data_IF_753724344601
#
_entry.id   IF_753724344601
#
_cell.length_a   1.000
_cell.length_b   1.000
_cell.length_c   1.000
_cell.angle_alpha   90.00
_cell.angle_beta   90.00
_cell.angle_gamma   90.00
#
_symmetry.space_group_name_H-M   'P 1'
#
loop_
_entity.id
_entity.type
_entity.pdbx_description
1 polymer ?
#
# COMPACT_ATOMS: atom_id res chain seq x y z
N UNK A 1 29.31 11.49 30.92
CA UNK A 1 30.37 11.37 29.85
C UNK A 1 30.29 10.40 28.58
N UNK A 2 29.68 11.23 27.46
CA UNK A 2 28.62 10.42 26.40
C UNK A 2 29.57 10.13 25.65
N UNK A 3 30.98 10.03 25.67
CA UNK A 3 32.50 9.58 24.99
C UNK A 3 31.83 8.29 24.02
N UNK A 4 31.26 7.37 24.42
CA UNK A 4 30.64 5.87 23.52
C UNK A 4 29.62 5.96 23.00
N UNK A 5 28.75 7.42 22.67
CA UNK A 5 27.54 7.50 21.91
C UNK A 5 27.97 8.01 20.45
N UNK A 6 29.10 9.00 20.90
CA UNK A 6 30.13 9.52 19.61
C UNK A 6 30.56 8.94 18.42
N UNK A 7 31.41 8.14 19.43
CA UNK A 7 32.24 6.65 18.24
C UNK A 7 30.66 6.12 17.65
N UNK A 8 29.98 5.43 18.15
CA UNK A 8 28.64 5.00 17.40
C UNK A 8 28.22 5.57 16.58
N UNK A 9 27.95 6.87 16.56
CA UNK A 9 27.61 7.84 15.71
C UNK A 9 28.56 7.85 14.31
N UNK A 10 29.66 7.92 14.69
CA UNK A 10 30.36 8.00 13.59
C UNK A 10 30.77 7.18 12.72
N UNK A 11 31.27 6.07 13.54
CA UNK A 11 31.21 4.50 12.48
C UNK A 11 29.41 4.05 11.88
N UNK A 12 28.50 4.69 12.45
CA UNK A 12 27.01 4.35 11.46
C UNK A 12 26.97 5.11 10.51
N UNK A 13 27.77 6.86 9.93
CA UNK A 13 27.98 6.92 9.01
C UNK A 13 28.03 6.54 8.11
N UNK A 14 29.29 5.77 7.83
CA UNK A 14 30.41 5.46 6.97
C UNK A 14 29.45 4.37 5.78
N UNK A 15 28.25 3.14 6.76
CA UNK A 15 27.38 2.46 5.18
C UNK A 15 26.21 3.37 4.62
N UNK A 16 26.26 3.31 3.74
CA UNK A 16 24.95 3.42 2.40
C UNK A 16 24.61 2.37 2.59
N UNK A 17 22.85 2.67 3.07
CA UNK A 17 21.93 1.02 2.63
C UNK A 17 21.37 1.36 1.45
N UNK A 18 21.54 0.23 0.59
CA UNK A 18 21.18 0.49 -1.09
C UNK A 18 20.22 -0.86 -1.16
N UNK A 19 19.77 -1.32 -0.11
CA UNK A 19 18.41 -2.02 -0.09
C UNK A 19 17.49 -1.65 -0.48
N UNK A 20 16.15 -2.38 -1.25
CA UNK A 20 14.63 -1.72 -1.90
C UNK A 20 14.25 -1.36 -0.73
N UNK A 21 14.45 -1.51 0.67
CA UNK A 21 13.63 -1.35 1.71
C UNK A 21 13.61 -1.98 3.10
N UNK A 22 13.70 -1.55 4.53
CA UNK A 22 14.30 -0.44 4.85
C UNK A 22 15.09 0.41 4.08
N UNK A 23 14.55 1.66 3.24
CA UNK A 23 16.14 2.50 2.76
C UNK A 23 16.61 3.38 3.87
N UNK A 24 17.77 4.09 3.08
CA UNK A 24 18.59 5.08 4.22
C UNK A 24 17.35 6.49 4.40
N UNK A 25 17.31 6.39 5.24
CA UNK A 25 16.66 7.73 5.66
C UNK A 25 17.78 9.01 5.85
N UNK A 26 16.83 9.69 4.70
CA UNK A 26 17.86 11.58 4.94
C UNK A 26 18.48 11.83 5.98
N UNK A 27 19.25 13.22 6.74
CA UNK A 27 19.37 13.40 7.62
C UNK A 27 18.65 14.08 8.09
N UNK A 28 17.87 15.30 6.83
CA UNK A 28 16.76 16.36 7.26
C UNK A 28 15.69 15.65 8.01
N UNK A 29 15.50 14.19 7.81
CA UNK A 29 14.33 13.67 7.93
C UNK A 29 14.32 12.71 9.38
N UNK A 30 15.90 12.16 9.49
CA UNK A 30 16.13 12.11 11.11
C UNK A 30 16.24 13.37 11.99
N UNK A 31 16.42 13.97 11.40
CA UNK A 31 16.58 15.74 12.34
C UNK A 31 15.27 15.89 12.97
N UNK A 32 14.36 16.10 11.99
CA UNK A 32 12.89 16.61 11.99
C UNK A 32 12.63 15.54 13.33
N UNK A 33 12.50 13.81 13.54
CA UNK A 33 12.50 13.46 14.58
C UNK A 33 12.34 13.87 15.69
N UNK A 34 14.26 14.90 16.27
CA UNK A 34 14.65 15.41 17.25
C UNK A 34 13.96 16.31 17.79
N UNK A 35 12.91 17.46 17.18
CA UNK A 35 12.25 18.11 17.04
C UNK A 35 11.38 17.85 18.29
N UNK A 36 11.06 18.89 18.99
CA UNK A 36 9.73 18.73 20.10
C UNK A 36 8.44 18.43 19.27
N UNK A 37 7.73 17.44 19.97
CA UNK A 37 6.54 17.13 19.45
C UNK A 37 5.31 17.80 20.35
N UNK A 38 4.40 17.70 19.55
CA UNK A 38 3.17 17.96 20.26
C UNK A 38 2.37 16.42 20.87
N UNK A 39 1.49 16.29 22.28
CA UNK A 39 1.03 15.66 22.56
C UNK A 39 -0.33 15.07 21.54
N UNK A 40 0.02 13.88 20.22
CA UNK A 40 -1.19 13.31 19.37
C UNK A 40 -2.27 13.24 19.50
N UNK A 41 -2.77 13.11 21.42
CA UNK A 41 -4.14 12.83 21.30
C UNK A 41 -5.00 14.23 22.00
N UNK A 42 -4.43 14.88 22.26
CA UNK A 42 -4.97 16.21 22.64
C UNK A 42 -4.84 17.59 22.20
N UNK A 43 -3.51 17.75 21.19
CA UNK A 43 -3.05 19.00 20.82
C UNK A 43 -3.47 19.15 19.71
N UNK A 44 -4.47 20.43 19.48
CA UNK A 44 -5.10 20.87 18.15
C UNK A 44 -4.15 20.79 16.94
N UNK A 45 -2.97 20.95 17.63
CA UNK A 45 -1.67 21.54 16.50
C UNK A 45 -1.30 19.62 15.59
N UNK A 46 -1.63 19.09 16.45
CA UNK A 46 -1.29 18.09 16.08
C UNK A 46 -1.93 17.27 14.88
N UNK A 47 -3.41 17.56 14.87
CA UNK A 47 -4.44 17.19 14.20
C UNK A 47 -4.51 18.29 12.92
N UNK A 48 -3.87 19.18 13.35
CA UNK A 48 -4.08 20.00 11.53
C UNK A 48 -2.56 19.35 10.69
N UNK A 49 -2.15 18.98 11.39
CA UNK A 49 -0.15 18.61 10.72
C UNK A 49 -0.36 17.12 10.51
N UNK A 50 -1.25 16.50 10.96
CA UNK A 50 -1.41 14.91 10.36
C UNK A 50 -2.55 15.25 9.35
N UNK A 51 -3.93 16.18 9.44
CA UNK A 51 -4.53 16.73 8.53
C UNK A 51 -3.63 16.99 6.99
N UNK A 52 -3.29 17.48 7.00
CA UNK A 52 -2.08 18.05 6.03
C UNK A 52 -1.21 17.51 5.63
N UNK A 53 -0.57 16.30 6.41
CA UNK A 53 0.26 15.60 5.69
C UNK A 53 -0.23 14.56 5.16
N UNK A 54 -1.81 14.24 5.56
CA UNK A 54 -2.97 13.16 4.49
C UNK A 54 -2.85 13.86 3.35
N UNK A 55 -3.38 15.00 3.03
CA UNK A 55 -3.89 15.65 2.00
C UNK A 55 -3.17 16.16 1.12
N UNK A 56 -1.34 16.14 1.68
CA UNK A 56 -0.27 16.18 0.77
C UNK A 56 0.39 14.58 -0.03
N UNK A 57 -0.31 14.08 0.49
CA UNK A 57 0.14 12.11 0.27
C UNK A 57 -0.86 12.25 -0.68
N UNK A 58 -1.90 11.98 -0.44
CA UNK A 58 -3.14 12.40 -1.99
C UNK A 58 -3.23 13.06 -2.89
N UNK A 59 -2.50 14.53 -2.37
CA UNK A 59 -1.84 15.49 -3.95
C UNK A 59 -0.62 14.82 -4.20
N UNK A 60 -0.07 14.00 -4.49
CA UNK A 60 1.21 13.53 -4.64
C UNK A 60 0.77 11.97 -5.47
N UNK A 61 -0.09 11.31 -5.01
CA UNK A 61 -1.06 10.07 -5.65
C UNK A 61 -1.74 10.96 -6.59
N UNK A 62 -2.11 11.61 -6.95
CA UNK A 62 -3.20 12.72 -8.34
C UNK A 62 -4.49 12.28 -7.68
N UNK A 63 -4.85 12.20 -6.75
CA UNK A 63 -6.61 12.17 -6.25
C UNK A 63 -7.03 13.34 -5.58
N UNK A 64 -8.11 13.02 -4.93
CA UNK A 64 -8.96 13.88 -3.97
C UNK A 64 -9.76 12.76 -2.65
N UNK A 65 -9.35 11.74 -2.99
CA UNK A 65 -9.28 10.60 -2.21
C UNK A 65 -8.54 10.69 -0.47
N UNK A 66 -9.18 10.12 0.27
CA UNK A 66 -8.98 10.33 1.37
C UNK A 66 -7.73 9.59 1.83
N UNK A 67 -6.44 9.81 2.48
CA UNK A 67 -5.64 9.19 3.04
C UNK A 67 -5.58 9.33 4.16
N UNK A 68 -5.19 8.27 5.20
CA UNK A 68 -5.04 7.90 6.13
C UNK A 68 -3.36 7.27 6.74
N UNK A 69 -2.71 8.02 7.46
CA UNK A 69 -1.51 7.27 8.28
C UNK A 69 -1.64 6.85 9.42
N UNK A 70 -1.47 5.20 9.45
CA UNK A 70 -1.25 4.31 10.38
C UNK A 70 -0.49 3.85 10.94
N UNK A 71 -0.29 3.70 12.26
CA UNK A 71 1.03 3.33 13.07
C UNK A 71 0.90 1.85 12.76
N UNK A 72 2.01 1.26 11.86
CA UNK A 72 2.33 -0.05 11.70
C UNK A 72 3.43 0.24 10.12
N UNK A 73 3.40 -0.95 9.73
CA UNK A 73 4.37 -0.97 8.62
C UNK A 73 3.34 -1.32 7.57
N UNK A 74 3.37 -1.37 5.89
CA UNK A 74 2.99 -1.54 5.25
C UNK A 74 2.11 -2.84 5.28
N UNK A 75 2.26 -3.56 5.57
CA UNK A 75 1.57 -5.16 5.77
C UNK A 75 0.39 -4.52 6.63
N UNK A 76 0.17 -3.65 7.81
CA UNK A 76 -0.79 -3.24 8.24
C UNK A 76 -1.76 -2.89 7.28
N UNK A 77 -1.37 -2.13 6.34
CA UNK A 77 -2.36 -1.36 5.70
C UNK A 77 -2.58 -2.23 4.89
N UNK A 78 -2.38 -3.54 4.12
CA UNK A 78 -2.22 -4.63 3.52
C UNK A 78 -3.98 -5.44 4.55
N UNK A 79 -3.24 -5.70 5.24
CA UNK A 79 -4.49 -6.34 6.46
C UNK A 79 -5.33 -5.65 6.19
N UNK A 80 -4.91 -4.27 6.83
CA UNK A 80 -6.83 -3.61 7.40
C UNK A 80 -7.37 -3.52 6.11
N UNK A 81 -6.99 -3.12 5.06
CA UNK A 81 -8.00 -3.22 3.76
C UNK A 81 -8.55 -4.64 3.41
N UNK A 82 -7.78 -5.75 3.63
CA UNK A 82 -8.50 -7.08 3.13
C UNK A 82 -9.58 -7.37 4.27
N UNK A 83 -9.14 -7.00 5.81
CA UNK A 83 -9.72 -7.14 6.65
C UNK A 83 -11.58 -5.92 6.70
N UNK A 84 -10.86 -5.06 6.16
CA UNK A 84 -12.47 -3.70 6.08
C UNK A 84 -13.31 -3.80 5.07
N UNK A 85 -12.56 -5.31 4.02
CA UNK A 85 -13.35 -5.22 2.56
C UNK A 85 -14.12 -6.84 2.25
N UNK A 86 -13.41 -7.62 3.12
CA UNK A 86 -13.56 -8.94 3.50
C UNK A 86 -14.73 -9.23 4.02
N UNK A 87 -16.16 -10.16 3.52
CA UNK A 87 -16.72 -10.84 4.53
C UNK A 87 -16.87 -12.12 4.22
N UNK A 88 -17.18 -13.56 5.65
CA UNK A 88 -17.77 -14.43 5.20
C UNK A 88 -18.57 -14.68 3.93
N UNK A 89 -17.26 -15.56 2.99
CA UNK A 89 -17.79 -16.28 1.63
C UNK A 89 -17.68 -15.26 0.29
N UNK A 90 -17.32 -13.90 0.77
CA UNK A 90 -16.53 -13.08 -0.68
C UNK A 90 -15.71 -13.87 -1.37
N UNK A 91 -16.21 -13.92 -2.81
CA UNK A 91 -14.83 -14.23 -3.77
C UNK A 91 -14.25 -13.09 -3.75
N UNK A 92 -12.48 -13.44 -4.06
CA UNK A 92 -11.53 -12.52 -3.80
C UNK A 92 -10.54 -12.65 -4.81
N UNK A 93 -10.09 -12.09 -6.08
CA UNK A 93 -9.43 -12.37 -7.40
C UNK A 93 -8.32 -12.33 -6.77
N UNK A 94 -6.94 -13.03 -6.45
CA UNK A 94 -5.80 -12.59 -6.02
C UNK A 94 -4.99 -12.65 -7.21
N UNK A 95 -4.36 -11.87 -7.88
CA UNK A 95 -3.22 -11.49 -9.06
C UNK A 95 -1.93 -11.91 -8.08
N UNK A 96 -1.09 -12.94 -8.31
CA UNK A 96 -0.26 -13.59 -7.68
C UNK A 96 1.00 -13.28 -9.04
N UNK A 97 2.36 -13.15 -9.28
CA UNK A 97 3.06 -13.06 -9.77
C UNK A 97 4.36 -12.44 -8.64
N UNK A 98 4.19 -13.18 -7.52
CA UNK A 98 4.99 -12.14 -6.48
C UNK A 98 4.41 -12.97 -5.29
N UNK A 99 6.12 -12.94 -4.04
CA UNK A 99 5.27 -13.34 -3.13
C UNK A 99 4.72 -12.40 -2.41
N UNK A 100 4.39 -11.15 -2.42
CA UNK A 100 3.53 -10.43 -1.19
C UNK A 100 2.04 -10.53 -2.57
N UNK A 101 2.01 -10.73 -3.70
CA UNK A 101 0.52 -11.06 -4.18
C UNK A 101 -0.01 -12.44 -3.95
N UNK A 102 0.86 -13.29 -3.83
CA UNK A 102 0.29 -14.61 -3.00
C UNK A 102 0.17 -14.53 -1.69
N UNK A 103 0.50 -13.54 -0.56
CA UNK A 103 0.36 -13.36 0.41
C UNK A 103 -1.10 -12.81 0.92
N UNK A 104 -1.26 -12.63 -0.28
CA UNK A 104 -3.17 -11.83 0.23
C UNK A 104 -4.08 -12.96 0.49
N UNK A 105 -3.59 -14.18 -0.49
CA UNK A 105 -4.76 -15.30 0.20
C UNK A 105 -5.12 -15.62 1.58
N UNK A 106 -3.94 -15.15 2.79
CA UNK A 106 -4.11 -15.74 3.70
C UNK A 106 -4.77 -14.42 4.09
N UNK A 107 -4.87 -12.85 4.45
CA UNK A 107 -5.43 -11.89 4.90
C UNK A 107 -7.03 -12.54 4.31
N UNK A 108 -7.17 -12.80 3.31
CA UNK A 108 -9.07 -13.13 2.68
C UNK A 108 -9.09 -14.32 3.65
N UNK A 109 -8.54 -15.30 3.42
CA UNK A 109 -8.55 -16.39 3.91
C UNK A 109 -8.91 -15.96 5.52
N UNK A 110 -8.30 -15.29 6.50
CA UNK A 110 -8.40 -15.14 7.56
C UNK A 110 -9.29 -14.64 8.08
N UNK A 111 -10.28 -13.62 7.35
CA UNK A 111 -11.64 -13.06 7.64
C UNK A 111 -12.84 -13.50 6.52
N UNK A 112 -12.43 -14.83 6.07
CA UNK A 112 -13.76 -15.86 5.84
C UNK A 112 -13.89 -15.66 4.74
N UNK A 113 -12.98 -14.68 3.47
CA UNK A 113 -13.23 -15.03 2.14
C UNK A 113 -12.38 -15.92 1.53
N UNK A 114 -12.64 -15.71 0.46
CA UNK A 114 -12.51 -16.93 -0.70
C UNK A 114 -11.50 -16.56 -1.78
N UNK A 115 -10.04 -17.02 -1.66
CA UNK A 115 -9.12 -16.31 -2.70
C UNK A 115 -9.50 -17.31 -3.55
N UNK A 116 -9.32 -16.31 -4.93
CA UNK A 116 -8.89 -17.31 -6.20
C UNK A 116 -8.21 -16.52 -6.76
N UNK A 117 -7.03 -17.71 -6.76
CA UNK A 117 -5.95 -17.28 -7.04
C UNK A 117 -6.06 -17.74 -9.19
N UNK A 118 -5.75 -15.83 -9.30
CA UNK A 118 -4.82 -15.92 -10.60
C UNK A 118 -2.76 -16.04 -10.67
N UNK A 119 -2.90 -16.72 -11.27
CA UNK A 119 -0.80 -16.97 -10.99
C UNK A 119 -0.44 -16.98 -12.28
N UNK A 120 0.65 -15.88 -12.20
CA UNK A 120 1.77 -16.06 -13.10
C UNK A 120 3.16 -16.08 -12.92
N UNK A 121 3.77 -16.57 -13.96
CA UNK A 121 5.67 -16.70 -13.45
C UNK A 121 6.00 -15.27 -13.07
N UNK A 122 6.65 -15.48 -12.13
CA UNK A 122 7.27 -14.11 -11.27
C UNK A 122 8.02 -13.15 -11.87
N UNK A 123 8.67 -13.76 -12.93
CA UNK A 123 9.64 -12.97 -14.23
C UNK A 123 8.69 -12.55 -15.07
N UNK A 124 7.54 -12.68 -15.15
CA UNK A 124 6.37 -11.57 -15.76
C UNK A 124 5.44 -10.96 -15.58
N UNK A 125 5.16 -9.40 -16.04
CA UNK A 125 4.42 -8.66 -15.35
C UNK A 125 2.55 -9.06 -15.96
N UNK A 126 1.89 -9.05 -15.75
CA UNK A 126 0.20 -9.50 -15.87
C UNK A 126 0.46 -8.57 -17.65
N UNK A 127 -0.10 -9.78 -18.61
CA UNK A 127 -0.79 -9.43 -19.36
C UNK A 127 -2.23 -9.33 -19.46
N UNK A 128 -2.43 -7.72 -19.99
CA UNK A 128 -3.90 -7.34 -19.53
C UNK A 128 -4.95 -8.10 -20.69
N UNK A 129 -4.67 -8.20 -21.99
CA UNK A 129 -5.01 -9.22 -22.89
C UNK A 129 -5.69 -10.58 -21.91
N UNK A 130 -4.67 -11.20 -21.54
CA UNK A 130 -5.03 -12.85 -21.04
C UNK A 130 -5.92 -12.49 -19.99
N UNK A 131 -5.42 -11.20 -18.92
CA UNK A 131 -6.64 -11.18 -17.52
C UNK A 131 -7.92 -10.68 -18.28
N UNK A 132 -8.01 -9.95 -19.18
CA UNK A 132 -9.91 -9.51 -19.89
C UNK A 132 -10.46 -10.84 -20.22
N UNK A 133 -9.40 -11.95 -20.73
CA UNK A 133 -9.99 -12.91 -21.48
C UNK A 133 -10.62 -13.82 -19.98
N UNK A 134 -9.95 -14.15 -19.29
CA UNK A 134 -10.12 -14.67 -17.67
C UNK A 134 -11.08 -14.23 -17.46
N UNK A 135 -11.53 -12.97 -17.00
CA UNK A 135 -12.24 -12.09 -16.76
C UNK A 135 -13.34 -12.03 -17.23
N UNK A 136 -13.56 -12.54 -18.50
CA UNK A 136 -14.80 -12.94 -19.47
C UNK A 136 -15.22 -14.30 -19.14
N UNK A 137 -14.75 -15.22 -18.34
CA UNK A 137 -15.10 -16.51 -18.10
C UNK A 137 -15.59 -16.03 -16.67
N UNK A 138 -14.74 -15.71 -15.95
CA UNK A 138 -15.12 -15.49 -14.41
C UNK A 138 -15.68 -13.91 -13.75
N UNK A 139 -16.27 -13.64 -13.47
CA UNK A 139 -15.59 -12.21 -12.73
C UNK A 139 -16.74 -11.63 -11.59
N UNK A 140 -16.85 -12.85 -11.30
CA UNK A 140 -17.93 -12.82 -9.52
C UNK A 140 -16.68 -12.72 -8.71
N UNK A 141 -16.50 -11.45 -8.18
CA UNK A 141 -15.93 -10.70 -7.33
C UNK A 141 -16.06 -9.87 -6.46
N UNK A 142 -15.79 -9.73 -5.47
CA UNK A 142 -16.30 -8.63 -4.51
C UNK A 142 -14.90 -7.36 -4.99
N UNK A 143 -13.84 -8.11 -4.77
CA UNK A 143 -12.67 -6.80 -5.11
C UNK A 143 -11.71 -8.06 -5.57
N UNK A 144 -10.22 -7.53 -6.45
CA UNK A 144 -9.00 -8.42 -6.66
C UNK A 144 -7.83 -7.29 -5.93
N UNK A 145 -6.96 -8.17 -5.26
CA UNK A 145 -5.72 -7.58 -4.74
C UNK A 145 -4.37 -7.71 -6.24
N UNK A 146 -3.57 -6.62 -6.01
CA UNK A 146 -2.66 -6.08 -6.92
C UNK A 146 -1.59 -5.70 -6.36
N UNK A 147 -0.91 -5.85 -7.08
CA UNK A 147 0.67 -5.81 -6.13
C UNK A 147 1.37 -4.84 -7.23
N UNK A 148 1.43 -3.39 -6.77
CA UNK A 148 2.14 -2.76 -7.83
C UNK A 148 3.60 -2.82 -8.65
N UNK A 149 4.67 -3.30 -7.12
CA UNK A 149 5.79 -3.72 -7.50
C UNK A 149 6.56 -4.33 -6.12
N UNK A 150 6.39 -5.98 -7.07
CA UNK A 150 6.96 -6.98 -6.05
C UNK A 150 8.60 -6.85 -5.69
N UNK A 151 8.79 -6.39 -4.44
CA UNK A 151 9.88 -6.17 -3.89
C UNK A 151 10.77 -7.48 -4.30
N UNK A 152 10.62 -8.66 -3.96
CA UNK A 152 11.72 -9.58 -3.55
C UNK A 152 12.31 -9.90 -5.63
N UNK A 153 10.96 -10.03 -6.74
CA UNK A 153 11.54 -10.29 -7.69
C UNK A 153 11.81 -8.72 -8.33
N UNK A 154 11.86 -7.58 -8.08
CA UNK A 154 11.62 -6.29 -8.77
C UNK A 154 10.67 -6.46 -9.59
N UNK A 155 9.11 -7.21 -10.09
CA UNK A 155 8.45 -7.16 -11.00
C UNK A 155 7.28 -5.95 -10.60
N UNK A 156 7.69 -4.63 -11.47
CA UNK A 156 6.24 -3.89 -12.14
C UNK A 156 4.96 -4.17 -12.52
N UNK A 157 4.18 -4.21 -12.27
CA UNK A 157 2.89 -4.51 -12.78
C UNK A 157 2.46 -3.45 -13.31
N UNK A 158 1.06 -2.94 -14.62
CA UNK A 158 0.75 -1.64 -14.79
C UNK A 158 -0.56 -1.52 -14.57
N UNK A 159 -0.34 -1.09 -13.32
CA UNK A 159 -1.59 -0.12 -12.34
C UNK A 159 -2.78 0.21 -13.17
N UNK A 160 -2.35 1.25 -13.69
CA UNK A 160 -2.52 2.30 -15.13
C UNK A 160 -3.63 1.69 -15.86
N UNK A 161 -3.70 -0.15 -16.13
CA UNK A 161 -4.49 -0.40 -17.39
C UNK A 161 -5.22 -1.98 -16.09
N UNK A 162 -4.62 -2.72 -15.75
CA UNK A 162 -4.83 -3.37 -14.26
C UNK A 162 -6.03 -3.77 -13.68
N UNK A 163 -5.81 -2.29 -13.04
CA UNK A 163 -6.99 -1.60 -12.32
C UNK A 163 -8.55 -1.15 -13.17
N UNK A 164 -8.13 -0.51 -14.33
CA UNK A 164 -9.56 -0.05 -14.80
C UNK A 164 -9.96 -0.95 -15.44
N UNK A 165 -9.09 -1.99 -15.29
CA UNK A 165 -9.69 -3.30 -16.54
C UNK A 165 -10.60 -3.54 -15.52
N UNK A 166 -10.27 -4.20 -14.49
CA UNK A 166 -10.94 -5.05 -12.96
C UNK A 166 -12.04 -4.36 -12.57
N UNK A 167 -11.97 -2.96 -12.86
CA UNK A 167 -13.27 -1.93 -12.54
C UNK A 167 -14.56 -1.89 -13.95
N UNK A 168 -13.38 -2.22 -14.85
CA UNK A 168 -15.15 -2.31 -16.34
C UNK A 168 -15.53 -3.87 -16.12
N UNK A 169 -15.31 -4.56 -14.83
CA UNK A 169 -16.41 -5.38 -14.58
C UNK A 169 -16.80 -5.80 -12.99
N UNK A 170 -16.79 -4.45 -12.78
CA UNK A 170 -17.76 -4.30 -11.41
C UNK A 170 -16.95 -4.82 -10.15
N UNK A 171 -15.12 -4.84 -10.10
CA UNK A 171 -14.05 -5.39 -9.30
C UNK A 171 -13.43 -4.76 -8.71
N UNK A 172 -13.93 -4.09 -7.53
CA UNK A 172 -13.07 -2.85 -6.76
C UNK A 172 -11.23 -3.55 -6.91
N UNK A 173 -10.45 -2.77 -6.45
CA UNK A 173 -9.26 -2.94 -6.08
C UNK A 173 -8.34 -2.43 -4.85
N UNK A 174 -8.04 -3.57 -4.03
CA UNK A 174 -7.06 -3.30 -3.02
C UNK A 174 -5.49 -3.80 -3.68
N UNK A 175 -4.80 -2.44 -3.69
CA UNK A 175 -3.68 -2.38 -4.53
C UNK A 175 -2.31 -1.76 -3.64
N UNK A 176 -1.21 -2.95 -3.55
CA UNK A 176 -0.62 -2.76 -2.51
C UNK A 176 0.67 -2.18 -3.40
N UNK A 177 0.88 -0.58 -3.15
CA UNK A 177 2.40 0.05 -3.67
C UNK A 177 3.44 0.57 -2.81
N UNK A 178 3.05 -0.39 -1.60
CA UNK A 178 4.32 -0.24 -0.28
C UNK A 178 5.79 0.01 -0.86
N UNK A 179 6.67 -1.38 -2.26
CA UNK A 179 7.25 -0.35 -3.01
C UNK A 179 7.56 -0.15 -4.17
N UNK A 180 5.86 0.40 -5.04
CA UNK A 180 6.02 0.82 -5.89
C UNK A 180 5.98 2.97 -5.51
N UNK A 181 5.36 3.26 -4.36
CA UNK A 181 4.69 4.79 -4.37
C UNK A 181 5.59 5.26 -3.99
N UNK A 182 5.55 6.38 -4.67
CA UNK A 182 7.00 7.54 -4.79
C UNK A 182 8.02 6.97 -5.17
N UNK A 183 8.19 6.27 -6.07
CA UNK A 183 9.27 5.16 -6.59
C UNK A 183 8.95 4.92 -8.07
N UNK A 184 7.81 4.95 -8.39
CA UNK A 184 7.18 4.66 -9.37
C UNK A 184 6.32 5.63 -9.81
N UNK A 185 5.57 6.03 -10.92
CA UNK A 185 4.43 6.85 -11.52
C UNK A 185 3.07 6.07 -10.52
N UNK A 186 2.48 7.26 -9.93
CA UNK A 186 0.93 6.34 -9.21
C UNK A 186 -0.13 7.65 -9.45
N UNK A 187 -0.85 7.33 -10.31
CA UNK A 187 -1.98 8.89 -10.53
C UNK A 187 -3.26 7.66 -9.99
N UNK A 188 -3.84 7.59 -8.32
CA UNK A 188 -4.86 6.97 -8.14
C UNK A 188 -6.43 7.03 -8.97
N UNK A 189 -6.09 8.28 -9.51
CA UNK A 189 -7.55 8.66 -10.26
C UNK A 189 -7.84 8.32 -11.69
N UNK A 190 -6.31 8.19 -12.17
CA UNK A 190 -6.39 7.53 -13.54
C UNK A 190 -6.43 6.41 -13.63
N UNK A 191 -5.74 5.49 -12.40
CA UNK A 191 -5.50 4.07 -12.59
C UNK A 191 -7.16 3.61 -12.00
N UNK A 192 -7.81 4.37 -11.29
CA UNK A 192 -9.52 4.36 -11.00
C UNK A 192 -9.23 3.48 -9.83
N UNK A 193 -8.14 3.37 -8.68
CA UNK A 193 -7.66 2.47 -7.47
C UNK A 193 -8.98 2.47 -6.42
N UNK A 194 -9.33 1.57 -5.92
CA UNK A 194 -10.03 1.91 -5.05
C UNK A 194 -9.17 1.96 -3.50
N UNK A 195 -8.60 1.19 -3.20
CA UNK A 195 -7.54 0.99 -2.22
C UNK A 195 -6.19 1.36 -2.46
N UNK A 196 -5.43 2.26 -1.86
CA UNK A 196 -4.01 1.87 -2.64
C UNK A 196 -3.01 2.07 -0.84
N UNK A 197 -2.60 0.84 -1.01
CA UNK A 197 -1.76 1.10 0.52
C UNK A 197 -0.10 1.30 0.18
N UNK A 198 0.50 1.68 0.80
CA UNK A 198 1.88 2.67 1.71
C UNK A 198 3.04 2.08 2.40
N UNK A 199 3.99 2.49 2.37
CA UNK A 199 4.82 2.59 3.25
C UNK A 199 5.73 3.26 3.57
N UNK A 200 6.38 3.91 4.80
CA UNK A 200 7.14 5.11 5.36
C UNK A 200 8.37 4.65 4.81
N UNK A 201 8.85 3.73 5.24
CA UNK A 201 10.16 2.93 4.98
C UNK A 201 11.02 2.61 3.48
N UNK A 202 9.98 2.65 2.75
CA UNK A 202 10.07 2.66 1.26
C UNK A 202 10.81 4.06 0.85
N UNK A 203 10.30 4.37 -0.51
CA UNK A 203 10.50 5.13 -1.31
C UNK A 203 10.64 6.87 -1.14
N UNK A 204 9.68 7.14 -0.29
CA UNK A 204 8.95 8.21 0.75
C UNK A 204 10.54 8.45 1.59
N UNK A 205 11.44 7.56 1.95
CA UNK A 205 12.58 7.59 2.81
C UNK A 205 12.06 7.88 3.99
N UNK A 206 11.22 7.91 4.85
CA UNK A 206 10.91 8.10 5.84
C UNK A 206 11.18 6.64 7.13
N UNK A 207 11.10 6.86 8.46
CA UNK A 207 11.71 5.56 9.66
C UNK A 207 10.50 4.91 8.77
N UNK A 208 10.85 3.64 9.03
CA UNK A 208 9.99 2.59 9.14
C UNK A 208 8.80 2.94 10.12
N UNK A 209 7.53 1.96 10.40
CA UNK A 209 6.91 2.50 11.80
C UNK A 209 5.42 3.15 10.76
N UNK A 210 5.33 3.40 9.70
CA UNK A 210 4.08 4.09 9.31
C UNK A 210 3.85 3.46 8.22
N UNK A 211 2.15 3.31 7.78
CA UNK A 211 1.50 3.09 6.94
C UNK A 211 0.50 4.20 6.31
N UNK A 212 0.31 3.97 4.74
CA UNK A 212 -0.31 4.78 4.35
C UNK A 212 -1.73 3.98 3.13
N UNK A 213 -3.09 4.65 3.79
CA UNK A 213 -4.34 3.92 3.14
C UNK A 213 -4.72 5.15 2.24
N UNK A 214 -4.62 5.09 1.02
CA UNK A 214 -5.91 6.10 0.52
C UNK A 214 -7.16 5.49 -0.20
N UNK A 215 -8.13 5.87 0.25
CA UNK A 215 -9.60 4.71 0.25
C UNK A 215 -10.73 5.32 -0.96
N UNK A 216 -11.11 5.43 -1.82
CA UNK A 216 -12.19 5.65 -2.50
C UNK A 216 -13.25 5.59 -1.93
N UNK A 217 -14.38 6.90 -2.09
CA UNK A 217 -15.58 7.49 -1.46
C UNK A 217 -16.74 5.31 -2.02
N UNK A 218 -16.11 5.05 -2.88
CA UNK A 218 -16.85 3.51 -2.92
C UNK A 218 -16.60 2.21 -2.69
N UNK A 219 -14.89 2.13 -1.97
CA UNK A 219 -14.51 1.36 -1.21
C UNK A 219 -14.97 1.79 0.45
N UNK A 220 -14.80 3.31 1.11
CA UNK A 220 -16.10 3.24 1.94
C UNK A 220 -17.07 3.06 2.18
N UNK A 221 -17.99 3.40 0.87
CA UNK A 221 -19.12 2.95 1.25
C UNK A 221 -19.48 1.30 1.19
N UNK A 222 -18.57 0.46 0.76
CA UNK A 222 -18.35 -0.68 0.86
C UNK A 222 -18.00 -1.07 1.97
N UNK A 223 -17.23 -0.57 2.89
CA UNK A 223 -16.65 -1.17 4.04
C UNK A 223 -17.90 -1.02 4.98
N UNK A 224 -19.03 0.58 4.87
CA UNK A 224 -19.80 1.09 5.43
C UNK A 224 -21.27 0.05 5.88
N UNK A 225 -20.88 -0.08 4.38
CA UNK A 225 -22.22 -1.73 4.28
C UNK A 225 -22.15 -3.16 4.42
N UNK A 226 -21.04 -2.86 5.33
CA UNK A 226 -20.76 -4.38 5.95
C UNK A 226 -21.86 -4.81 7.19
N UNK A 227 -21.96 -6.16 6.64
CA UNK A 227 -22.83 -7.10 7.79
C UNK A 227 -22.14 -7.37 9.15
N UNK A 228 -20.67 -7.64 9.24
CA UNK A 228 -20.05 -8.47 10.02
C UNK A 228 -18.62 -7.20 10.49
#
# INVERSE_FOLDING_TARGET
RLVGSEMCIRDRSKYKIMTPGPVQVPENVRLARSLSTTNADLDPQFFDEYKETCELISELLHTKNETLILSGEGILGLEAACASMTEPGDRVLILDNGIYGAGFADFVSMYGGIPVMYTKDYKNAFDVDELDAYLKEDHDFKYATVVHCDTPSGMLNDIHKICPLLKSYGIMTVTDSVSGMFGNEVNVDKAQIDILCGGSQKAVSAPPGLTFVTISDEAKKAMENRKT
#
